data_IF_615750647743
#
_entry.id   IF_615750647743
#
_cell.length_a   1.000
_cell.length_b   1.000
_cell.length_c   1.000
_cell.angle_alpha   90.00
_cell.angle_beta   90.00
_cell.angle_gamma   90.00
#
_symmetry.space_group_name_H-M   'P 1'
#
loop_
_entity.id
_entity.type
_entity.pdbx_description
1 polymer ?
#
# COMPACT_ATOMS: atom_id res chain seq x y z
N UNK A 1 40.37 -66.15 20.97
CA UNK A 1 40.03 -65.10 21.51
C UNK A 1 39.65 -63.59 21.34
N UNK A 2 38.40 -63.19 20.47
CA UNK A 2 38.08 -62.23 19.62
C UNK A 2 36.94 -61.22 20.69
N UNK A 3 37.96 -59.95 21.14
CA UNK A 3 36.99 -59.48 21.70
C UNK A 3 36.39 -58.66 20.86
N UNK A 4 35.19 -58.49 21.20
CA UNK A 4 34.22 -57.89 19.88
C UNK A 4 33.84 -56.65 21.16
N UNK A 5 34.82 -55.39 20.78
CA UNK A 5 34.53 -54.11 21.60
C UNK A 5 33.31 -53.16 20.61
N UNK A 6 31.88 -53.48 21.28
CA UNK A 6 30.68 -53.02 21.14
C UNK A 6 31.36 -51.50 21.52
N UNK A 7 31.49 -50.19 20.37
CA UNK A 7 31.91 -49.05 20.80
C UNK A 7 29.77 -48.72 20.92
N UNK A 8 29.65 -48.10 22.30
CA UNK A 8 28.48 -47.97 22.64
C UNK A 8 28.71 -46.18 21.89
N UNK A 9 28.08 -45.90 20.85
CA UNK A 9 28.12 -44.67 20.33
C UNK A 9 27.10 -44.14 21.80
N UNK A 10 27.75 -43.32 22.31
CA UNK A 10 26.75 -42.71 23.32
C UNK A 10 26.29 -41.58 22.30
N UNK A 11 24.84 -41.86 22.38
CA UNK A 11 24.04 -41.06 21.86
C UNK A 11 23.87 -39.73 22.47
N UNK A 12 24.31 -38.49 22.24
CA UNK A 12 24.25 -37.06 22.76
C UNK A 12 23.19 -36.46 22.79
N UNK A 13 22.84 -36.41 23.93
CA UNK A 13 21.40 -36.06 24.30
C UNK A 13 21.09 -35.13 23.63
N UNK A 14 19.95 -34.76 22.57
CA UNK A 14 19.95 -33.68 21.70
C UNK A 14 18.92 -32.77 22.67
N UNK A 15 19.41 -31.68 23.14
CA UNK A 15 18.83 -31.25 23.91
C UNK A 15 17.40 -31.03 23.12
N UNK A 16 16.13 -31.28 23.75
CA UNK A 16 14.71 -31.24 23.25
C UNK A 16 14.31 -29.89 23.93
N UNK A 17 13.77 -28.86 22.83
CA UNK A 17 13.29 -27.82 23.60
C UNK A 17 12.30 -27.99 24.31
N UNK A 18 11.90 -27.38 25.84
CA UNK A 18 10.87 -27.70 26.36
C UNK A 18 9.38 -27.04 25.40
N UNK A 19 8.16 -27.90 25.36
CA UNK A 19 7.25 -27.93 24.64
C UNK A 19 6.38 -26.65 24.43
N UNK A 20 6.59 -26.02 25.31
CA UNK A 20 6.12 -24.48 26.12
C UNK A 20 6.91 -23.73 25.01
N UNK A 21 8.26 -23.99 24.67
CA UNK A 21 9.30 -22.85 23.65
C UNK A 21 8.51 -22.76 22.89
N UNK A 22 8.67 -24.65 22.24
CA UNK A 22 8.42 -24.67 20.50
C UNK A 22 6.52 -24.14 20.06
N UNK A 23 5.70 -23.93 21.40
CA UNK A 23 4.43 -24.12 20.87
C UNK A 23 4.42 -21.93 21.31
N UNK A 24 5.34 -21.33 21.73
CA UNK A 24 5.46 -20.14 21.84
C UNK A 24 6.16 -19.59 20.72
N UNK A 25 7.20 -19.91 19.98
CA UNK A 25 7.65 -20.08 18.95
C UNK A 25 7.02 -19.95 17.65
N UNK A 26 5.98 -21.16 17.80
CA UNK A 26 5.06 -21.26 16.35
C UNK A 26 3.92 -19.92 16.28
N UNK A 27 3.43 -19.79 17.78
CA UNK A 27 2.48 -19.15 17.67
C UNK A 27 3.31 -17.48 17.08
N UNK A 28 4.27 -17.00 17.68
CA UNK A 28 4.66 -16.15 17.37
C UNK A 28 5.15 -15.79 15.78
N UNK A 29 5.74 -17.10 15.27
CA UNK A 29 5.95 -17.25 13.46
C UNK A 29 4.78 -17.04 12.81
N UNK A 30 3.83 -17.44 13.38
CA UNK A 30 2.36 -17.66 12.86
C UNK A 30 2.10 -16.11 12.69
N UNK A 31 1.90 -15.23 13.61
CA UNK A 31 0.63 -13.88 14.23
C UNK A 31 2.20 -12.77 12.83
N UNK A 32 3.53 -13.29 13.31
CA UNK A 32 4.73 -12.09 12.07
C UNK A 32 4.00 -12.60 10.93
N UNK A 33 4.23 -13.89 10.25
CA UNK A 33 3.69 -13.93 9.14
C UNK A 33 2.85 -13.73 8.75
N UNK A 34 1.60 -13.86 9.36
CA UNK A 34 0.11 -13.14 8.98
C UNK A 34 -0.18 -11.47 8.88
N UNK A 35 0.52 -10.97 9.78
CA UNK A 35 0.81 -9.62 10.10
C UNK A 35 1.75 -9.14 8.03
N UNK A 36 2.57 -9.72 8.13
CA UNK A 36 3.67 -9.31 6.95
C UNK A 36 3.42 -10.27 5.42
N UNK A 37 2.48 -11.14 5.79
CA UNK A 37 1.84 -11.18 4.54
C UNK A 37 0.75 -10.77 3.90
N UNK A 38 -0.51 -9.91 4.96
CA UNK A 38 -1.09 -9.39 4.49
C UNK A 38 -0.80 -7.30 4.08
N UNK A 39 0.23 -7.10 5.02
CA UNK A 39 1.02 -5.98 4.79
C UNK A 39 1.66 -6.19 2.91
N UNK A 40 2.19 -7.10 2.59
CA UNK A 40 3.10 -7.32 1.92
C UNK A 40 2.55 -7.59 0.50
N UNK A 41 1.59 -8.34 0.66
CA UNK A 41 0.58 -9.01 -0.92
C UNK A 41 -0.59 -7.59 -0.99
N UNK A 42 -0.87 -6.90 -0.11
CA UNK A 42 -0.88 -5.87 -0.43
C UNK A 42 -0.56 -4.79 -1.05
N UNK A 43 0.44 -4.21 -0.76
CA UNK A 43 1.62 -3.82 -1.60
C UNK A 43 1.93 -4.04 -2.90
N UNK A 44 1.91 -5.54 -3.45
CA UNK A 44 2.38 -5.84 -4.41
C UNK A 44 0.84 -5.95 -5.58
N UNK A 45 -0.57 -6.01 -4.88
CA UNK A 45 -1.63 -6.39 -5.78
C UNK A 45 -1.94 -5.04 -5.85
N UNK A 46 -1.74 -3.81 -5.16
CA UNK A 46 -1.85 -2.47 -5.56
C UNK A 46 -0.90 -1.81 -5.14
N UNK A 47 -0.17 -1.60 -5.76
CA UNK A 47 1.50 -1.16 -5.82
C UNK A 47 1.69 0.28 -5.53
N UNK A 48 0.28 1.26 -6.88
CA UNK A 48 0.14 1.85 -7.09
C UNK A 48 -0.19 2.94 -6.28
N UNK A 49 -1.67 2.22 -5.62
CA UNK A 49 -2.06 2.87 -3.96
C UNK A 49 -1.32 2.96 -2.65
N UNK A 50 -0.26 2.13 -2.76
CA UNK A 50 0.71 1.81 -2.15
C UNK A 50 1.97 2.73 -1.77
N UNK A 51 1.99 2.84 -3.22
CA UNK A 51 3.21 4.34 -3.51
C UNK A 51 2.75 5.19 -3.31
N UNK A 52 1.12 6.00 -3.10
CA UNK A 52 0.77 7.50 -2.72
C UNK A 52 0.88 7.06 -1.57
N UNK A 53 0.45 6.16 -0.43
CA UNK A 53 0.25 6.20 0.76
C UNK A 53 2.27 5.99 1.46
N UNK A 54 2.72 5.87 0.52
CA UNK A 54 4.19 6.03 0.80
C UNK A 54 4.82 7.17 0.72
N UNK A 55 3.82 8.28 -0.63
CA UNK A 55 4.89 9.84 -0.56
C UNK A 55 3.68 10.34 0.26
N UNK A 56 2.52 10.07 0.82
CA UNK A 56 1.97 10.64 2.04
C UNK A 56 2.42 10.80 3.44
N UNK A 57 3.22 9.64 3.53
CA UNK A 57 4.32 9.27 4.96
C UNK A 57 5.63 10.07 4.21
N UNK A 58 5.39 10.69 3.33
CA UNK A 58 6.79 11.42 3.44
C UNK A 58 8.57 10.74 2.48
N UNK A 59 7.47 9.62 1.53
CA UNK A 59 8.91 8.95 0.98
C UNK A 59 8.95 9.95 -0.71
N UNK A 60 9.95 10.40 -0.99
CA UNK A 60 9.76 11.55 -2.45
C UNK A 60 8.90 10.64 -3.49
N UNK A 61 8.21 11.27 -4.03
CA UNK A 61 7.64 10.73 -5.22
C UNK A 61 7.98 10.31 -6.41
N UNK A 62 9.09 10.19 -6.73
CA UNK A 62 9.96 9.32 -7.92
C UNK A 62 10.60 7.70 -7.54
N UNK A 63 10.66 8.05 -5.93
CA UNK A 63 11.05 6.69 -5.13
C UNK A 63 9.85 5.69 -4.69
N UNK A 64 9.03 6.29 -4.50
CA UNK A 64 7.39 6.07 -3.77
C UNK A 64 7.06 4.90 -4.37
N UNK A 65 7.01 4.44 -6.08
CA UNK A 65 6.63 3.32 -6.64
C UNK A 65 7.72 2.27 -6.23
N UNK A 66 8.83 2.29 -6.89
CA UNK A 66 9.89 1.84 -6.45
C UNK A 66 9.83 1.04 -4.62
N UNK A 67 9.70 1.92 -4.17
CA UNK A 67 10.07 1.91 -2.53
C UNK A 67 8.63 0.54 -2.48
N UNK A 68 7.79 1.54 -2.71
CA UNK A 68 6.10 0.23 -2.29
C UNK A 68 6.14 -0.68 -2.75
N UNK A 69 7.39 -1.51 -4.45
CA UNK A 69 7.52 -2.59 -4.56
C UNK A 69 8.21 -3.30 -3.83
N UNK A 70 9.29 -3.34 -3.45
CA UNK A 70 10.56 -2.96 -2.68
C UNK A 70 10.17 -3.97 -1.43
N UNK A 71 9.06 -2.96 -0.65
CA UNK A 71 8.61 -3.08 0.76
C UNK A 71 7.60 -4.55 0.52
N UNK A 72 7.24 -4.61 -0.08
CA UNK A 72 5.61 -5.02 -0.72
C UNK A 72 6.50 -6.64 -0.95
N UNK A 73 7.86 -6.66 -0.96
CA UNK A 73 8.48 -7.90 -2.18
C UNK A 73 9.17 -8.43 -0.63
N UNK A 74 10.00 -7.55 -0.19
CA UNK A 74 10.42 -7.85 1.15
C UNK A 74 9.90 -8.16 2.52
N UNK A 75 8.20 -7.64 2.56
CA UNK A 75 7.43 -7.92 3.54
C UNK A 75 6.69 -9.58 3.28
N UNK A 76 6.90 -9.29 1.62
CA UNK A 76 6.07 -11.22 1.74
C UNK A 76 6.94 -11.99 1.80
N UNK A 77 8.27 -12.16 1.29
CA UNK A 77 9.14 -12.84 1.45
C UNK A 77 9.75 -13.19 3.15
N UNK A 78 9.84 -11.92 3.73
CA UNK A 78 9.51 -12.23 5.13
C UNK A 78 8.81 -12.89 5.92
N UNK A 79 7.32 -13.04 5.42
CA UNK A 79 6.52 -14.03 5.51
C UNK A 79 6.55 -15.38 5.85
N UNK A 80 7.06 -15.80 4.28
CA UNK A 80 7.36 -16.91 4.33
C UNK A 80 8.47 -17.21 4.76
N UNK A 81 9.45 -16.98 4.78
CA UNK A 81 10.78 -17.44 5.13
C UNK A 81 10.36 -17.52 7.04
N UNK A 82 9.56 -16.32 7.62
CA UNK A 82 9.01 -17.00 9.22
C UNK A 82 8.61 -18.18 9.22
N UNK A 83 7.77 -18.23 7.97
CA UNK A 83 6.59 -19.61 8.25
C UNK A 83 7.45 -20.90 8.36
N UNK A 84 8.99 -20.95 7.54
CA UNK A 84 9.03 -21.73 7.20
C UNK A 84 10.35 -22.11 8.30
N UNK A 85 10.08 -23.86 8.69
CA UNK A 85 11.09 -24.17 10.04
C UNK A 85 12.34 -23.18 9.70
N UNK A 86 12.94 -24.33 8.50
CA UNK A 86 14.25 -23.70 7.98
C UNK A 86 14.86 -22.48 8.23
N UNK A 87 14.23 -21.59 7.46
CA UNK A 87 14.36 -20.09 7.50
C UNK A 87 14.02 -19.41 8.60
N UNK A 88 12.92 -19.91 9.25
CA UNK A 88 12.51 -18.98 10.04
C UNK A 88 13.04 -17.83 10.73
N UNK A 89 14.66 -18.48 11.47
CA UNK A 89 15.72 -17.41 11.92
C UNK A 89 16.10 -16.26 11.18
N UNK A 90 16.10 -16.46 9.72
CA UNK A 90 16.51 -15.28 9.18
C UNK A 90 15.74 -14.95 8.73
N UNK A 91 14.02 -15.08 8.71
CA UNK A 91 12.84 -14.45 8.02
C UNK A 91 12.50 -13.75 9.39
N UNK A 92 12.99 -13.89 10.74
CA UNK A 92 12.49 -13.33 12.14
C UNK A 92 13.44 -12.03 12.04
N UNK A 93 15.02 -12.03 11.91
CA UNK A 93 15.75 -11.00 11.75
C UNK A 93 15.09 -10.05 10.64
N UNK A 94 14.72 -10.48 9.50
CA UNK A 94 14.64 -9.86 8.51
C UNK A 94 13.42 -9.00 9.02
N UNK A 95 11.93 -9.59 9.38
CA UNK A 95 10.84 -8.84 10.30
C UNK A 95 11.68 -7.65 11.17
N UNK A 96 12.53 -8.28 12.07
CA UNK A 96 12.63 -6.90 13.32
C UNK A 96 13.65 -5.99 12.62
N UNK A 97 14.58 -6.41 11.60
CA UNK A 97 15.09 -5.09 10.96
C UNK A 97 13.85 -4.16 9.89
N UNK A 98 13.17 -4.96 9.34
CA UNK A 98 12.16 -3.97 8.67
C UNK A 98 10.98 -3.24 9.98
N UNK A 99 10.69 -3.76 10.45
CA UNK A 99 9.74 -3.07 11.86
C UNK A 99 11.00 -2.00 12.41
N UNK A 100 12.22 -2.20 12.83
CA UNK A 100 13.06 -1.08 12.95
C UNK A 100 13.42 0.25 12.41
N UNK A 101 13.58 -0.02 11.54
CA UNK A 101 13.75 0.92 10.30
C UNK A 101 12.47 1.58 9.95
N UNK A 102 11.42 0.99 10.10
CA UNK A 102 10.00 1.88 9.98
C UNK A 102 9.75 2.29 11.20
N UNK A 103 9.68 1.76 12.36
CA UNK A 103 9.32 2.94 13.72
C UNK A 103 10.76 4.04 13.57
N UNK A 104 11.97 3.87 13.40
CA UNK A 104 12.85 4.83 12.70
C UNK A 104 12.70 5.66 12.13
N UNK A 105 11.67 5.67 10.70
CA UNK A 105 11.43 6.23 9.60
C UNK A 105 10.48 6.99 10.50
N UNK A 106 9.50 6.07 10.97
CA UNK A 106 7.97 7.63 11.63
C UNK A 106 8.66 8.31 12.92
N UNK A 107 9.54 7.26 13.51
CA UNK A 107 10.11 8.43 14.60
C UNK A 107 11.01 9.89 14.11
N UNK A 108 11.58 9.79 13.32
CA UNK A 108 12.35 10.88 12.79
C UNK A 108 11.53 12.03 11.85
N UNK A 109 10.19 11.25 11.56
CA UNK A 109 9.10 12.19 10.63
C UNK A 109 8.06 12.45 11.41
N UNK A 110 7.69 12.29 13.12
CA UNK A 110 7.14 12.42 13.88
C UNK A 110 6.19 13.33 13.84
N UNK A 111 6.72 14.71 14.31
CA UNK A 111 6.30 15.71 14.19
C UNK A 111 5.54 16.35 12.89
N UNK A 112 5.93 16.12 11.87
CA UNK A 112 5.06 15.84 10.63
C UNK A 112 3.79 15.21 10.56
N UNK A 113 4.16 13.70 10.96
CA UNK A 113 3.35 12.12 10.87
C UNK A 113 2.05 12.76 12.12
N UNK A 114 2.80 13.52 12.84
CA UNK A 114 1.60 13.11 14.33
C UNK A 114 0.17 13.07 13.96
N UNK A 115 -0.61 12.44 14.27
CA UNK A 115 -2.34 12.46 13.76
C UNK A 115 -2.99 11.82 12.17
N UNK A 116 -1.56 11.77 11.70
CA UNK A 116 -2.26 11.24 10.53
C UNK A 116 -2.30 9.61 9.98
N UNK A 117 -3.05 9.43 9.32
CA UNK A 117 -3.77 8.08 9.37
C UNK A 117 -2.47 6.88 8.60
N UNK A 118 -1.36 6.16 9.24
CA UNK A 118 -0.73 5.28 8.83
C UNK A 118 -1.53 3.57 8.25
N UNK A 119 -1.73 4.30 7.05
CA UNK A 119 -2.76 3.30 6.44
C UNK A 119 -1.37 1.70 5.65
N UNK A 120 -0.65 1.41 6.40
CA UNK A 120 0.41 0.49 6.17
C UNK A 120 -0.67 -0.73 6.32
N UNK A 121 -1.63 -1.07 6.75
CA UNK A 121 -2.35 -2.59 6.86
C UNK A 121 -3.52 -2.30 5.97
N UNK A 122 -4.29 -2.72 5.02
CA UNK A 122 -5.58 -2.29 4.40
C UNK A 122 -6.64 -2.60 5.50
N UNK A 123 -6.36 -3.11 6.31
CA UNK A 123 -7.43 -3.52 7.59
C UNK A 123 -7.81 -2.55 8.90
N UNK A 124 -6.54 -2.09 9.34
CA UNK A 124 -6.72 -1.12 10.34
C UNK A 124 -6.07 0.08 10.07
N UNK A 125 -6.89 0.91 10.39
CA UNK A 125 -6.52 2.26 10.33
C UNK A 125 -6.07 2.54 11.39
N UNK A 126 -4.92 3.10 11.74
CA UNK A 126 -4.36 3.42 12.81
C UNK A 126 -3.52 5.00 12.71
N UNK A 127 -3.85 6.00 13.26
CA UNK A 127 -3.27 7.47 13.88
C UNK A 127 -1.74 6.96 14.47
N UNK A 128 -0.86 7.89 13.58
CA UNK A 128 0.94 8.46 14.28
C UNK A 128 0.45 8.72 15.42
N UNK A 129 0.58 8.41 16.63
CA UNK A 129 0.61 8.63 18.06
C UNK A 129 1.13 6.96 18.77
N UNK A 130 1.31 7.60 20.15
CA UNK A 130 2.03 6.70 21.47
C UNK A 130 1.19 4.92 20.80
N UNK A 131 -0.14 5.22 21.33
CA UNK A 131 -0.41 3.62 20.29
C UNK A 131 -0.22 2.95 19.36
N UNK A 132 0.32 3.90 18.51
CA UNK A 132 1.41 3.41 16.96
C UNK A 132 2.59 2.89 17.35
N UNK A 133 3.67 3.38 18.20
CA UNK A 133 4.74 2.54 18.48
C UNK A 133 4.70 1.39 19.29
N UNK A 134 3.85 1.52 20.30
CA UNK A 134 3.48 0.30 21.58
C UNK A 134 3.06 -1.02 19.97
N UNK A 135 1.92 -0.81 19.46
CA UNK A 135 1.57 -1.73 18.55
C UNK A 135 2.97 -2.13 17.72
N UNK A 136 3.74 -1.49 17.00
CA UNK A 136 4.77 -1.77 16.24
C UNK A 136 5.93 -2.89 17.38
N UNK A 137 5.69 -2.03 18.53
CA UNK A 137 6.87 -2.92 19.60
C UNK A 137 6.65 -4.04 19.89
N UNK A 138 4.76 -4.36 20.38
CA UNK A 138 4.46 -5.98 20.19
C UNK A 138 5.14 -6.52 19.06
N UNK A 139 5.08 -6.17 17.69
CA UNK A 139 5.16 -6.82 16.48
C UNK A 139 6.86 -6.78 16.23
N UNK A 140 7.33 -6.06 16.93
CA UNK A 140 8.79 -6.30 17.06
C UNK A 140 9.35 -7.81 18.03
N UNK A 141 8.63 -7.35 19.23
CA UNK A 141 8.87 -8.66 20.27
C UNK A 141 8.18 -10.22 19.76
N UNK A 142 7.69 -9.85 18.64
CA UNK A 142 6.87 -11.38 17.90
C UNK A 142 8.36 -11.75 17.13
N UNK A 143 8.10 -11.08 16.58
CA UNK A 143 9.35 -11.29 15.42
C UNK A 143 10.98 -11.35 16.10
N UNK A 144 11.40 -10.74 17.09
CA UNK A 144 11.89 -11.67 17.98
C UNK A 144 12.16 -12.97 18.55
N UNK A 145 10.80 -13.21 19.16
CA UNK A 145 10.41 -14.67 19.99
C UNK A 145 10.21 -15.43 18.70
N UNK A 146 9.87 -15.23 17.50
CA UNK A 146 10.15 -16.56 16.10
C UNK A 146 11.44 -16.55 16.17
N UNK A 147 12.58 -15.90 16.31
CA UNK A 147 13.65 -16.19 15.66
C UNK A 147 14.62 -16.57 16.53
N UNK A 148 14.50 -16.30 17.91
CA UNK A 148 15.26 -16.57 18.98
C UNK A 148 15.22 -17.69 19.68
N UNK A 149 14.42 -18.59 19.36
CA UNK A 149 14.77 -20.55 19.10
C UNK A 149 14.64 -21.26 18.09
N UNK A 150 14.79 -20.43 16.80
CA UNK A 150 15.01 -21.07 15.49
C UNK A 150 16.14 -21.19 14.98
N UNK A 151 16.21 -22.29 14.62
CA UNK A 151 17.03 -23.01 14.28
C UNK A 151 18.09 -22.35 12.91
N UNK A 152 19.14 -22.12 12.66
CA UNK A 152 19.94 -21.76 11.69
C UNK A 152 19.89 -22.83 10.32
N UNK A 153 19.19 -22.54 8.96
CA UNK A 153 19.38 -23.68 8.31
C UNK A 153 20.28 -23.49 7.31
N UNK A 154 20.73 -24.48 6.35
CA UNK A 154 21.72 -24.64 5.85
C UNK A 154 21.39 -24.29 4.43
N UNK A 155 20.68 -23.96 3.39
CA UNK A 155 20.10 -23.91 2.10
C UNK A 155 19.69 -22.70 1.71
N UNK A 156 20.62 -21.91 0.84
CA UNK A 156 20.21 -20.41 0.59
C UNK A 156 19.41 -20.56 -0.86
N UNK A 157 19.53 -21.94 -1.48
CA UNK A 157 18.97 -21.78 -2.81
C UNK A 157 16.98 -21.77 -2.95
N UNK A 158 16.85 -22.13 -1.74
CA UNK A 158 15.26 -22.38 -1.50
C UNK A 158 14.69 -21.02 -1.42
N UNK A 159 15.38 -20.00 -0.05
CA UNK A 159 15.43 -18.65 -0.25
C UNK A 159 15.52 -17.94 -1.30
N UNK A 160 16.23 -17.94 -2.12
CA UNK A 160 16.72 -17.54 -3.58
C UNK A 160 15.41 -18.04 -4.22
N UNK A 161 14.68 -19.02 -4.54
CA UNK A 161 13.55 -19.43 -5.24
C UNK A 161 12.64 -18.34 -4.68
N UNK A 162 11.99 -18.37 -3.44
CA UNK A 162 11.21 -17.90 -3.40
C UNK A 162 10.70 -16.53 -3.40
N UNK A 163 12.51 -15.75 -3.26
CA UNK A 163 12.15 -14.30 -3.68
C UNK A 163 12.28 -14.09 -4.56
N UNK A 164 13.21 -14.75 -6.32
CA UNK A 164 12.97 -14.97 -7.49
C UNK A 164 11.02 -15.14 -7.78
N UNK A 165 10.66 -15.94 -7.04
CA UNK A 165 8.85 -16.35 -6.90
C UNK A 165 8.00 -14.96 -6.77
N UNK A 166 8.14 -14.19 -5.49
CA UNK A 166 7.59 -13.06 -5.08
C UNK A 166 8.00 -11.55 -5.76
N UNK A 167 9.37 -12.11 -6.87
CA UNK A 167 9.62 -10.46 -7.47
C UNK A 167 8.53 -10.83 -8.60
N UNK A 168 8.91 -12.23 -9.50
CA UNK A 168 7.50 -12.46 -10.46
C UNK A 168 6.27 -11.87 -10.39
N UNK A 169 5.93 -12.24 -9.31
CA UNK A 169 4.54 -12.19 -9.12
C UNK A 169 4.07 -10.85 -8.75
N UNK A 170 5.44 -9.70 -8.19
CA UNK A 170 5.04 -8.24 -7.96
C UNK A 170 4.95 -7.44 -9.26
N UNK A 171 5.87 -8.10 -10.11
CA UNK A 171 6.10 -7.50 -11.53
C UNK A 171 5.12 -7.79 -12.59
N UNK A 172 4.47 -9.26 -12.30
CA UNK A 172 3.44 -9.63 -13.20
C UNK A 172 1.82 -8.53 -12.65
N UNK A 173 2.00 -8.75 -11.09
CA UNK A 173 0.74 -7.62 -10.47
C UNK A 173 0.72 -6.12 -10.95
N UNK A 174 2.29 -5.86 -10.93
CA UNK A 174 1.89 -4.24 -11.49
C UNK A 174 1.98 -4.17 -12.99
N UNK A 175 2.21 -4.98 -13.83
CA UNK A 175 1.77 -4.61 -14.93
C UNK A 175 0.64 -4.79 -15.55
N UNK A 176 -0.18 -5.97 -14.88
CA UNK A 176 -1.24 -5.93 -14.84
C UNK A 176 -2.31 -4.73 -14.30
N UNK A 177 -1.85 -4.15 -13.18
CA UNK A 177 -2.54 -2.78 -12.79
C UNK A 177 -2.04 -2.09 -13.43
N UNK A 178 -1.13 -1.80 -14.09
CA UNK A 178 -0.79 -0.58 -14.64
C UNK A 178 -1.88 -0.53 -16.25
N UNK A 179 -1.66 -2.07 -16.96
CA UNK A 179 -2.77 -2.11 -17.67
C UNK A 179 -4.29 -1.99 -17.89
N UNK A 180 -5.06 -2.24 -16.34
CA UNK A 180 -6.16 -2.25 -15.78
C UNK A 180 -6.20 -0.61 -16.02
N UNK A 181 -5.30 0.61 -15.60
CA UNK A 181 -5.58 1.80 -15.34
C UNK A 181 -5.43 2.34 -16.76
N UNK A 182 -5.02 1.79 -17.82
CA UNK A 182 -4.83 2.42 -19.13
C UNK A 182 -6.05 1.84 -20.05
N UNK A 183 -6.79 2.75 -20.47
CA UNK A 183 -7.90 2.52 -21.48
C UNK A 183 -9.22 1.71 -20.90
N UNK A 184 -9.51 1.77 -19.28
CA UNK A 184 -10.32 1.44 -18.42
C UNK A 184 -11.50 2.41 -19.09
N UNK A 185 -12.93 1.68 -19.49
CA UNK A 185 -14.24 2.06 -20.40
C UNK A 185 -14.92 2.16 -19.33
N UNK A 186 -15.13 3.66 -19.49
CA UNK A 186 -16.13 4.75 -18.59
C UNK A 186 -17.79 4.25 -18.39
N UNK A 187 -18.57 4.01 -17.08
CA UNK A 187 -19.59 3.83 -17.60
C UNK A 187 -20.79 4.70 -18.52
N UNK A 188 -21.11 4.20 -19.51
CA UNK A 188 -21.51 5.58 -20.49
C UNK A 188 -22.29 6.38 -20.32
N UNK A 189 -22.99 6.44 -19.04
CA UNK A 189 -24.12 7.25 -18.54
C UNK A 189 -23.40 7.29 -17.12
N UNK A 190 -23.19 8.56 -16.09
CA UNK A 190 -23.45 8.75 -14.68
C UNK A 190 -24.28 9.86 -14.55
N UNK A 191 -24.74 10.04 -13.20
CA UNK A 191 -25.05 11.19 -12.56
C UNK A 191 -24.93 12.46 -11.91
N UNK A 192 -24.70 13.63 -12.73
CA UNK A 192 -24.18 14.81 -12.31
C UNK A 192 -25.14 15.67 -11.85
N UNK A 193 -24.93 16.05 -11.33
CA UNK A 193 -26.00 17.49 -10.71
C UNK A 193 -27.32 16.98 -11.17
N UNK A 194 -27.56 15.50 -10.41
CA UNK A 194 -28.80 14.82 -10.72
C UNK A 194 -29.30 15.02 -12.10
N UNK A 195 -28.36 15.39 -13.35
CA UNK A 195 -29.09 14.76 -14.41
C UNK A 195 -28.26 13.67 -15.11
N UNK A 196 -28.53 12.71 -15.87
CA UNK A 196 -27.71 12.04 -16.70
C UNK A 196 -26.49 12.47 -17.80
N UNK A 197 -25.41 12.30 -17.53
CA UNK A 197 -24.42 12.79 -18.37
C UNK A 197 -23.43 11.80 -19.43
N UNK A 198 -23.41 11.80 -20.40
CA UNK A 198 -22.81 10.97 -21.04
C UNK A 198 -21.01 11.12 -20.84
N UNK A 199 -20.38 9.80 -20.61
CA UNK A 199 -18.83 9.97 -20.53
C UNK A 199 -17.99 10.02 -21.85
N UNK A 200 -18.67 9.17 -23.16
CA UNK A 200 -18.51 8.81 -23.99
C UNK A 200 -17.62 10.22 -24.70
N UNK A 201 -17.49 11.11 -24.87
CA UNK A 201 -17.46 12.13 -25.52
C UNK A 201 -16.90 13.24 -25.17
N UNK A 202 -15.48 13.53 -25.45
CA UNK A 202 -14.64 14.88 -24.79
C UNK A 202 -13.61 14.44 -23.83
N UNK A 203 -13.11 15.53 -23.36
CA UNK A 203 -12.17 15.12 -22.13
C UNK A 203 -13.14 15.14 -20.85
N UNK A 204 -12.78 14.40 -20.04
CA UNK A 204 -13.33 14.57 -18.40
C UNK A 204 -12.39 14.21 -17.45
N UNK A 205 -12.23 15.16 -16.76
CA UNK A 205 -11.45 14.45 -15.28
C UNK A 205 -12.32 14.36 -13.86
N UNK A 206 -12.78 13.23 -13.99
CA UNK A 206 -12.80 12.71 -12.20
C UNK A 206 -12.24 12.92 -11.49
N UNK A 207 -12.44 13.77 -10.67
CA UNK A 207 -11.83 13.91 -9.06
C UNK A 207 -12.64 13.07 -7.83
N UNK A 208 -12.05 12.48 -7.27
CA UNK A 208 -12.38 11.77 -6.18
C UNK A 208 -11.72 12.35 -5.15
N UNK A 209 -12.84 13.09 -4.18
CA UNK A 209 -12.15 14.02 -2.70
C UNK A 209 -13.02 13.17 -1.91
N UNK A 210 -12.63 13.54 -0.29
CA UNK A 210 -13.16 13.76 0.85
C UNK A 210 -12.72 15.22 1.44
N UNK A 211 -14.20 15.85 1.40
CA UNK A 211 -14.38 17.15 1.68
C UNK A 211 -13.66 17.64 3.06
N UNK A 212 -13.21 16.58 3.92
CA UNK A 212 -12.46 17.14 5.03
C UNK A 212 -11.01 16.74 5.07
N UNK A 213 -10.57 15.83 4.42
CA UNK A 213 -9.36 15.56 3.91
C UNK A 213 -8.70 17.20 3.52
N UNK A 214 -7.56 17.62 4.07
CA UNK A 214 -6.43 18.50 3.64
C UNK A 214 -5.57 18.21 2.58
N UNK A 215 -5.29 17.23 2.20
CA UNK A 215 -4.56 17.07 1.10
C UNK A 215 -5.45 17.10 -0.27
N UNK A 216 -6.61 17.08 0.14
CA UNK A 216 -8.01 16.81 -1.08
C UNK A 216 -8.30 18.29 -1.39
N UNK A 217 -8.23 19.44 -0.35
CA UNK A 217 -8.16 20.64 -0.16
C UNK A 217 -7.14 21.66 -1.27
N UNK A 218 -6.22 21.01 -0.58
CA UNK A 218 -4.61 21.47 -1.05
C UNK A 218 -5.17 21.46 -2.44
N UNK A 219 -5.12 20.50 -2.84
CA UNK A 219 -5.69 19.19 -4.42
C UNK A 219 -6.45 20.16 -5.16
N UNK A 220 -7.62 20.30 -4.67
CA UNK A 220 -8.59 20.74 -5.70
C UNK A 220 -8.37 22.87 -5.73
N UNK A 221 -7.70 23.54 -4.58
CA UNK A 221 -6.99 24.71 -4.71
C UNK A 221 -5.60 24.75 -6.03
N UNK A 222 -5.19 24.10 -5.80
CA UNK A 222 -4.24 23.50 -7.38
C UNK A 222 -5.01 23.71 -8.18
N UNK A 223 -5.60 22.89 -8.93
CA UNK A 223 -6.25 22.64 -9.98
C UNK A 223 -7.30 23.62 -10.38
N UNK A 224 -8.10 24.75 -9.06
CA UNK A 224 -8.87 25.35 -9.43
C UNK A 224 -8.33 26.87 -10.31
N UNK A 225 -6.54 26.91 -10.12
CA UNK A 225 -6.03 27.63 -11.07
C UNK A 225 -5.80 27.04 -12.86
N UNK A 226 -5.99 26.23 -12.57
CA UNK A 226 -5.60 25.38 -14.55
C UNK A 226 -6.86 25.84 -14.84
N UNK A 227 -6.04 26.92 -16.54
CA UNK A 227 -7.58 26.52 -17.65
C UNK A 227 -7.54 25.43 -18.16
N UNK A 228 -8.82 24.66 -17.73
CA UNK A 228 -9.59 23.56 -18.25
C UNK A 228 -9.65 23.53 -19.53
N UNK A 229 -9.89 24.67 -20.58
CA UNK A 229 -10.49 24.59 -22.14
C UNK A 229 -11.95 24.04 -22.01
N UNK A 230 -11.95 22.83 -23.22
CA UNK A 230 -13.21 21.94 -23.24
C UNK A 230 -13.05 20.97 -22.20
N UNK A 231 -12.08 20.91 -21.33
CA UNK A 231 -12.14 19.40 -20.40
C UNK A 231 -13.07 20.04 -19.11
N UNK A 232 -13.84 18.78 -19.38
CA UNK A 232 -15.03 19.17 -17.88
C UNK A 232 -14.49 18.18 -16.79
N UNK A 233 -14.60 19.25 -15.24
CA UNK A 233 -14.04 18.51 -14.15
C UNK A 233 -15.68 17.74 -13.40
N UNK A 234 -15.03 16.61 -13.25
CA UNK A 234 -16.56 15.85 -12.54
C UNK A 234 -16.05 15.54 -10.61
N UNK A 235 -16.33 16.23 -9.45
CA UNK A 235 -16.02 16.28 -8.20
C UNK A 235 -16.72 14.82 -7.54
N UNK A 236 -16.01 13.90 -7.15
CA UNK A 236 -16.88 12.95 -6.79
C UNK A 236 -16.71 12.32 -5.50
N UNK A 237 -17.24 13.21 -4.18
CA UNK A 237 -17.13 12.66 -3.16
C UNK A 237 -17.36 11.43 -2.42
N UNK A 238 -15.95 11.17 -1.86
CA UNK A 238 -15.99 9.75 -1.35
C UNK A 238 -16.68 9.26 -0.13
N UNK A 239 -16.88 10.87 0.69
CA UNK A 239 -17.39 10.48 2.38
C UNK A 239 -18.41 12.03 2.19
N UNK A 240 -19.31 12.10 2.86
CA UNK A 240 -20.17 13.09 3.44
C UNK A 240 -20.59 14.12 2.31
N UNK A 241 -21.00 13.43 1.05
CA UNK A 241 -21.57 14.02 0.00
C UNK A 241 -22.22 15.65 -0.20
N UNK A 242 -23.02 15.66 1.08
CA UNK A 242 -23.46 17.29 1.53
C UNK A 242 -22.78 18.13 1.81
N UNK A 243 -21.64 17.78 2.09
CA UNK A 243 -20.38 19.05 2.08
C UNK A 243 -19.65 19.60 1.15
N UNK A 244 -19.76 18.80 -0.49
CA UNK A 244 -19.14 18.96 -1.44
C UNK A 244 -19.35 20.38 -1.81
N UNK A 245 -20.42 20.61 -1.86
CA UNK A 245 -20.32 22.08 -2.35
C UNK A 245 -19.65 23.52 -1.83
N UNK A 246 -19.73 23.18 -0.81
CA UNK A 246 -19.07 23.75 0.66
C UNK A 246 -17.30 24.09 -0.16
N UNK A 247 -16.59 22.43 -0.01
CA UNK A 247 -15.87 22.16 -0.37
C UNK A 247 -15.90 23.01 -1.80
N UNK A 248 -16.20 22.63 -2.56
CA UNK A 248 -15.50 23.68 -4.06
C UNK A 248 -15.86 24.90 -4.24
N UNK A 249 -16.65 25.43 -3.47
CA UNK A 249 -16.64 27.22 -2.95
C UNK A 249 -15.47 27.18 -2.39
N UNK A 250 -14.94 26.75 -1.24
CA UNK A 250 -13.75 27.37 -0.65
C UNK A 250 -12.59 27.26 -1.49
N UNK A 251 -12.53 25.69 -2.13
CA UNK A 251 -11.19 25.95 -3.01
C UNK A 251 -11.70 26.45 -3.99
N UNK A 252 -12.74 27.06 -4.57
CA UNK A 252 -12.94 27.79 -5.87
C UNK A 252 -12.86 26.94 -7.43
N UNK A 253 -13.14 25.80 -7.20
CA UNK A 253 -12.77 24.33 -8.35
C UNK A 253 -14.17 24.37 -8.88
N UNK A 254 -14.07 24.75 -10.22
CA UNK A 254 -15.52 24.94 -10.93
C UNK A 254 -15.65 23.42 -11.53
N UNK A 255 -16.46 22.75 -10.69
CA UNK A 255 -16.47 21.04 -11.01
C UNK A 255 -18.02 21.14 -10.64
N UNK A 256 -18.46 20.00 -11.39
CA UNK A 256 -19.44 19.46 -11.49
C UNK A 256 -19.90 18.14 -10.44
N UNK A 257 -20.98 18.18 -9.64
CA UNK A 257 -21.05 16.69 -8.48
C UNK A 257 -21.36 16.02 -9.06
N UNK A 258 -21.08 14.76 -8.84
CA UNK A 258 -21.65 13.18 -9.10
C UNK A 258 -21.78 12.47 -7.80
N UNK A 259 -22.68 11.91 -7.73
CA UNK A 259 -22.68 10.75 -6.40
C UNK A 259 -22.86 9.20 -6.76
N UNK A 260 -22.41 9.45 -7.78
CA UNK A 260 -22.36 7.39 -8.54
C UNK A 260 -21.10 6.99 -8.14
N UNK A 261 -20.65 7.33 -6.70
CA UNK A 261 -19.21 6.76 -6.10
C UNK A 261 -19.23 5.54 -5.87
N UNK A 262 -19.86 4.76 -6.02
CA UNK A 262 -20.04 3.18 -6.10
C UNK A 262 -19.61 2.31 -7.34
N UNK A 263 -20.48 3.54 -8.33
CA UNK A 263 -20.65 2.79 -9.71
C UNK A 263 -18.70 3.11 -10.55
N UNK A 264 -18.19 5.01 -9.98
CA UNK A 264 -17.00 5.13 -10.43
C UNK A 264 -15.91 4.52 -9.70
N UNK A 265 -16.11 4.16 -8.66
CA UNK A 265 -15.38 3.61 -7.58
C UNK A 265 -14.92 1.86 -8.10
N UNK A 266 -15.56 1.61 -8.27
CA UNK A 266 -16.01 -0.04 -9.11
C UNK A 266 -15.00 -0.04 -10.73
N UNK A 267 -15.54 1.40 -11.82
CA UNK A 267 -14.99 1.12 -12.68
C UNK A 267 -13.46 1.58 -12.41
N UNK A 268 -12.90 2.69 -11.87
CA UNK A 268 -11.49 3.35 -11.48
C UNK A 268 -11.32 2.95 -10.10
N UNK A 269 -10.99 2.19 -9.94
CA UNK A 269 -10.47 1.66 -8.19
C UNK A 269 -9.59 2.66 -8.07
N UNK A 270 -9.57 2.56 -6.63
CA UNK A 270 -8.44 3.88 -6.22
C UNK A 270 -8.43 4.08 -4.76
N UNK A 271 -7.34 3.82 -4.31
CA UNK A 271 -7.11 3.91 -1.95
C UNK A 271 -7.60 5.04 -1.83
N UNK A 272 -6.76 6.13 -0.88
CA UNK A 272 -7.51 6.74 -0.32
C UNK A 272 -7.45 8.07 -1.35
N UNK A 273 -8.45 9.05 -1.09
CA UNK A 273 -8.55 10.55 -1.68
C UNK A 273 -7.73 11.23 -1.48
N UNK A 274 -6.52 11.85 -2.40
CA UNK A 274 -7.61 12.28 -3.39
C UNK A 274 -7.10 11.87 -4.53
N UNK A 275 -8.03 11.02 -5.72
CA UNK A 275 -7.37 10.37 -6.80
C UNK A 275 -8.02 10.86 -7.71
N UNK A 276 -8.06 10.41 -8.99
CA UNK A 276 -8.63 10.91 -10.23
C UNK A 276 -8.42 10.10 -11.46
N UNK A 277 -9.04 10.01 -12.47
CA UNK A 277 -9.43 9.42 -13.38
C UNK A 277 -9.61 10.63 -14.80
N UNK A 278 -8.90 10.69 -15.73
CA UNK A 278 -8.60 11.49 -16.94
C UNK A 278 -8.75 10.45 -18.16
N UNK A 279 -10.35 11.09 -18.12
CA UNK A 279 -11.02 10.54 -19.65
C UNK A 279 -11.10 10.77 -20.71
N UNK A 280 -10.60 10.54 -22.06
CA UNK A 280 -10.70 11.03 -23.23
C UNK A 280 -11.65 9.93 -24.12
N UNK A 281 -12.93 10.84 -24.75
CA UNK A 281 -14.27 9.69 -25.50
C UNK A 281 -14.67 8.24 -24.99
N UNK A 282 -14.60 8.61 -23.25
CA UNK A 282 -15.30 7.57 -22.76
C UNK A 282 -14.18 6.39 -22.40
N UNK A 283 -12.75 6.64 -22.40
CA UNK A 283 -11.80 5.74 -22.13
C UNK A 283 -10.55 6.46 -21.18
N UNK A 284 -10.19 5.91 -20.17
CA UNK A 284 -9.34 6.06 -19.29
C UNK A 284 -8.15 6.20 -20.18
N UNK A 285 -7.27 7.39 -19.77
CA UNK A 285 -6.03 7.95 -20.70
C UNK A 285 -5.08 7.45 -19.10
N UNK A 286 -5.42 7.97 -18.09
CA UNK A 286 -4.35 8.07 -17.03
C UNK A 286 -5.49 8.11 -16.27
N UNK A 287 -4.66 6.92 -14.57
CA UNK A 287 -5.07 6.95 -13.51
C UNK A 287 -4.46 8.11 -12.97
N UNK A 288 -4.62 9.21 -12.15
CA UNK A 288 -4.24 10.09 -11.18
C UNK A 288 -4.12 10.07 -9.78
N UNK A 289 -2.97 9.73 -9.36
CA UNK A 289 -2.94 8.87 -7.86
C UNK A 289 -1.95 10.09 -6.83
N UNK A 290 -1.29 11.05 -7.89
CA UNK A 290 -0.65 11.65 -7.19
C UNK A 290 -1.00 13.11 -6.86
N UNK A 291 -1.10 14.37 -6.06
CA UNK A 291 -1.72 15.16 -5.60
C UNK A 291 -0.58 16.05 -4.92
N UNK A 292 0.14 16.36 -4.88
CA UNK A 292 1.27 16.66 -3.74
C UNK A 292 2.25 17.61 -5.02
N UNK A 293 3.03 18.39 -4.39
CA UNK A 293 3.84 19.20 -4.83
C UNK A 293 3.50 19.90 -6.70
N UNK A 294 4.00 19.79 -7.52
CA UNK A 294 3.40 20.51 -8.86
C UNK A 294 2.01 19.55 -9.42
N UNK A 295 1.72 18.13 -8.59
CA UNK A 295 1.09 17.28 -9.26
C UNK A 295 -0.78 17.46 -8.84
N UNK A 296 -1.21 17.52 -8.99
CA UNK A 296 -1.91 16.81 -10.39
C UNK A 296 -1.61 18.12 -11.83
N UNK A 297 -0.52 18.75 -11.72
CA UNK A 297 -0.95 20.27 -12.90
C UNK A 297 0.13 19.45 -13.58
N UNK A 298 1.45 18.86 -13.27
CA UNK A 298 1.73 18.28 -14.48
C UNK A 298 1.49 17.13 -15.54
N UNK A 299 0.61 16.31 -14.83
CA UNK A 299 0.44 15.08 -15.63
C UNK A 299 -1.22 15.79 -16.54
N UNK A 300 -1.95 16.67 -15.87
CA UNK A 300 -3.20 17.32 -16.80
C UNK A 300 -2.30 17.89 -17.76
N UNK A 301 -1.44 18.79 -17.53
CA UNK A 301 -0.86 19.35 -18.72
C UNK A 301 -0.67 18.63 -19.40
N UNK A 302 0.80 17.66 -19.56
CA UNK A 302 0.96 16.60 -20.27
C UNK A 302 0.10 15.78 -21.37
N UNK A 303 -0.88 15.82 -20.27
CA UNK A 303 -2.10 14.83 -20.99
C UNK A 303 -3.30 15.76 -21.95
N UNK A 304 -2.74 16.91 -21.91
CA UNK A 304 -3.40 18.33 -22.88
C UNK A 304 -5.05 18.11 -22.00
N UNK A 305 -5.10 17.84 -20.73
CA UNK A 305 -6.60 18.02 -20.08
C UNK A 305 -6.73 19.58 -19.45
N UNK A 306 -5.32 20.42 -19.54
CA UNK A 306 -5.28 21.45 -19.02
C UNK A 306 -3.84 22.11 -19.73
N UNK A 307 -4.47 23.93 -19.42
CA UNK A 307 -3.14 24.94 -19.91
C UNK A 307 -2.70 25.11 -18.71
#
# INVERSE_FOLDING_TARGET
>A
MNHSMAQQQQAVPTLEMPAWKTTVNWIAAILTSLLFIAAGLWKITDPIAAAVRLAQARVPENLSLAAALLLGIAETVTAVLVLVPRFRKWGAWLASALLVVFMLYIGVNYSALHGAECNCFPLIKRAIGPGFFIGDAVMLLLAVLAGFWARPGESKRSAVLVLCAVTVFALVSYGATAVRQHGVKAPPIITVDGKPFSTQQGRIFIFFFDPECMHCFDAAKRMSKLDWGDTKVIAVPTAQPQFAPIFLHDTGLNAAVSNDLALLKKTFPFGDPPAGAALENGHQKEAVTRFEDNEPVATLRRLGFAK
#
